data_IF_092402085155
#
_entry.id   IF_092402085155
#
_cell.length_a   1.000
_cell.length_b   1.000
_cell.length_c   1.000
_cell.angle_alpha   90.00
_cell.angle_beta   90.00
_cell.angle_gamma   90.00
#
_symmetry.space_group_name_H-M   'P 1'
#
loop_
_entity.id
_entity.type
_entity.pdbx_description
1 polymer ?
#
# COMPACT_ATOMS: atom_id res chain seq x y z
N UNK A 1 -11.82 10.82 14.71
CA UNK A 1 -9.97 10.26 15.17
C UNK A 1 -9.74 11.66 15.91
N UNK A 2 -8.89 11.55 16.60
CA UNK A 2 -8.56 13.19 17.34
C UNK A 2 -6.71 13.70 16.85
N UNK A 3 -6.78 12.95 15.39
CA UNK A 3 -5.48 13.99 14.21
C UNK A 3 -6.63 13.50 13.07
N UNK A 4 -6.14 14.90 12.25
CA UNK A 4 -6.13 14.40 10.97
C UNK A 4 -5.30 13.87 9.81
N UNK A 5 -6.04 13.27 8.83
CA UNK A 5 -5.17 12.51 8.15
C UNK A 5 -3.84 12.98 7.70
N UNK A 6 -4.03 13.78 7.44
CA UNK A 6 -2.47 14.70 7.07
C UNK A 6 -1.88 14.92 8.51
N UNK A 7 -1.91 15.18 9.74
CA UNK A 7 -1.04 15.16 10.71
C UNK A 7 -0.77 13.53 11.29
N UNK A 8 -1.72 12.50 11.17
CA UNK A 8 -1.17 11.21 10.88
C UNK A 8 0.42 11.22 10.29
N UNK A 9 0.02 11.27 9.26
CA UNK A 9 1.48 11.10 8.39
C UNK A 9 2.76 11.68 8.74
N UNK A 10 2.73 12.83 9.80
CA UNK A 10 3.62 13.23 10.32
C UNK A 10 3.75 12.77 11.66
N UNK A 11 3.25 11.72 12.81
CA UNK A 11 3.09 11.85 13.90
C UNK A 11 4.43 11.22 14.34
N UNK A 12 4.40 11.50 15.64
CA UNK A 12 6.09 11.06 15.82
C UNK A 12 5.67 9.49 16.60
N UNK A 13 4.73 8.97 16.45
CA UNK A 13 4.56 7.29 16.53
C UNK A 13 3.50 6.57 15.20
N UNK A 14 3.80 7.42 14.02
CA UNK A 14 3.30 7.10 13.33
C UNK A 14 3.17 5.34 12.74
N UNK A 15 4.51 5.29 13.09
CA UNK A 15 5.34 3.50 13.35
C UNK A 15 4.54 2.51 14.10
N UNK A 16 3.79 3.35 15.00
CA UNK A 16 3.61 2.07 16.57
C UNK A 16 2.20 1.45 15.92
N UNK A 17 2.55 -0.07 16.37
CA UNK A 17 1.70 -0.98 15.50
C UNK A 17 0.78 -0.98 17.35
N UNK A 18 -0.47 -1.32 16.79
CA UNK A 18 -0.85 -2.11 18.37
C UNK A 18 -1.61 -3.26 18.18
N UNK A 19 -1.16 -4.09 16.87
CA UNK A 19 -1.51 -5.34 16.59
C UNK A 19 -0.78 -6.16 15.90
N UNK A 20 0.21 -7.16 16.12
CA UNK A 20 0.98 -7.98 15.19
C UNK A 20 1.13 -9.18 15.92
N UNK A 21 1.77 -9.89 14.30
CA UNK A 21 2.03 -11.30 15.18
C UNK A 21 3.07 -12.19 16.17
N UNK A 22 2.53 -12.73 16.94
CA UNK A 22 3.75 -12.88 18.04
C UNK A 22 3.84 -12.29 18.95
N UNK A 23 2.63 -10.95 19.23
CA UNK A 23 2.51 -10.42 20.40
C UNK A 23 1.70 -10.92 21.31
N UNK A 24 0.50 -11.91 21.13
CA UNK A 24 -0.76 -12.04 21.88
C UNK A 24 -0.83 -13.66 21.89
N UNK A 25 -0.62 -14.45 22.29
CA UNK A 25 -1.31 -16.19 22.24
C UNK A 25 -2.46 -16.31 20.43
N UNK A 26 -3.50 -15.35 20.54
CA UNK A 26 -4.57 -15.23 19.61
C UNK A 26 -4.37 -13.72 18.82
N UNK A 27 -4.28 -13.95 17.88
CA UNK A 27 -4.34 -13.02 16.79
C UNK A 27 -5.69 -12.67 16.25
N UNK A 28 -6.51 -11.78 16.44
CA UNK A 28 -8.22 -11.39 15.85
C UNK A 28 -7.21 -10.81 14.16
N UNK A 29 -7.58 -11.62 13.05
CA UNK A 29 -7.65 -10.73 11.58
C UNK A 29 -8.99 -10.41 11.38
N UNK A 30 -8.34 -8.62 10.71
CA UNK A 30 -9.89 -8.00 10.13
C UNK A 30 -9.57 -8.86 8.27
N UNK A 31 -11.17 -9.20 8.09
CA UNK A 31 -11.54 -9.58 6.63
C UNK A 31 -12.54 -8.54 6.76
N UNK A 32 -12.43 -8.52 4.79
CA UNK A 32 -13.40 -7.63 4.29
C UNK A 32 -13.39 -8.19 2.65
N UNK A 33 -14.23 -7.87 2.38
CA UNK A 33 -14.87 -8.41 0.73
C UNK A 33 -14.70 -7.20 -0.34
N UNK A 34 -14.52 -7.30 -0.95
CA UNK A 34 -14.18 -6.10 -2.36
C UNK A 34 -14.63 -6.58 -3.23
N UNK A 35 -15.85 -5.92 -3.92
CA UNK A 35 -16.34 -6.65 -5.54
C UNK A 35 -15.63 -5.79 -6.02
N UNK A 36 -14.84 -6.46 -7.08
CA UNK A 36 -13.90 -5.96 -8.58
C UNK A 36 -14.71 -5.95 -9.62
N UNK A 37 -14.17 -4.65 -10.42
CA UNK A 37 -14.61 -4.70 -11.95
C UNK A 37 -13.30 -4.94 -12.54
N UNK A 38 -13.61 -5.47 -13.95
CA UNK A 38 -13.08 -5.29 -15.42
C UNK A 38 -12.17 -4.13 -15.47
N UNK A 39 -10.75 -4.47 -15.23
CA UNK A 39 -9.72 -3.33 -15.31
C UNK A 39 -9.25 -2.80 -14.11
N UNK A 40 -10.32 -3.47 -12.95
CA UNK A 40 -9.01 -2.49 -11.62
C UNK A 40 -8.15 -3.74 -11.63
N UNK A 41 -7.10 -3.08 -10.25
CA UNK A 41 -5.41 -3.33 -10.10
C UNK A 41 -5.98 -3.20 -8.38
N UNK A 42 -5.98 -4.26 -7.80
CA UNK A 42 -4.99 -4.47 -6.15
C UNK A 42 -3.84 -4.39 -6.20
N UNK A 43 -3.18 -3.33 -4.98
CA UNK A 43 -2.63 -3.43 -4.81
C UNK A 43 -2.47 -3.75 -3.37
N UNK A 44 -1.69 -4.78 -2.83
CA UNK A 44 -0.76 -4.30 -1.51
C UNK A 44 0.36 -3.83 -1.65
N UNK A 45 0.38 -3.35 -0.08
CA UNK A 45 2.27 -2.65 -0.01
C UNK A 45 2.58 -2.70 1.65
N UNK A 46 2.89 -2.34 1.63
CA UNK A 46 4.37 -2.17 2.98
C UNK A 46 3.75 -0.53 3.39
N UNK A 47 4.09 0.10 4.60
CA UNK A 47 3.91 1.38 4.86
C UNK A 47 5.20 2.28 3.78
N UNK A 48 6.74 1.47 3.28
CA UNK A 48 7.89 1.90 3.14
C UNK A 48 6.89 2.34 1.75
N UNK A 49 6.16 1.94 1.18
CA UNK A 49 5.53 2.85 -0.04
C UNK A 49 4.65 4.01 0.11
N UNK A 50 3.62 4.26 0.74
CA UNK A 50 2.65 4.87 1.39
C UNK A 50 3.28 6.28 2.30
N UNK A 51 4.30 5.98 2.94
CA UNK A 51 4.84 6.77 3.58
C UNK A 51 6.44 8.07 2.95
N UNK A 52 6.43 7.22 1.33
CA UNK A 52 7.27 7.88 0.58
C UNK A 52 6.70 8.56 -0.61
N UNK A 53 5.52 8.22 -1.29
CA UNK A 53 5.02 8.43 -2.22
C UNK A 53 3.09 8.40 -1.65
N UNK A 54 2.37 9.73 -2.48
CA UNK A 54 1.39 9.86 -1.69
C UNK A 54 0.56 8.65 -2.93
N UNK A 55 -1.09 8.59 -2.59
CA UNK A 55 -2.52 8.01 -3.68
C UNK A 55 -1.83 8.77 -4.89
N UNK A 56 -1.73 9.66 -4.99
CA UNK A 56 -1.87 10.14 -6.55
C UNK A 56 -0.64 9.64 -7.63
N UNK A 57 0.41 9.98 -6.90
CA UNK A 57 1.43 9.27 -7.03
C UNK A 57 1.13 7.56 -7.57
N UNK A 58 0.74 7.09 -7.04
CA UNK A 58 0.55 5.54 -6.86
C UNK A 58 -0.40 5.45 -7.98
N UNK A 59 -1.37 6.09 -7.92
CA UNK A 59 -2.67 6.60 -9.16
C UNK A 59 -1.73 6.43 -10.51
N UNK A 60 -1.03 7.29 -10.65
CA UNK A 60 -0.35 8.28 -11.78
C UNK A 60 0.53 7.01 -12.37
N UNK A 61 1.11 6.75 -11.68
CA UNK A 61 1.80 5.21 -12.26
C UNK A 61 1.25 3.96 -12.38
N UNK A 62 0.16 3.51 -11.66
CA UNK A 62 -0.48 2.70 -12.17
C UNK A 62 -1.39 2.91 -13.67
N UNK A 63 -1.61 4.04 -14.09
CA UNK A 63 -2.33 4.40 -15.25
C UNK A 63 -1.36 4.73 -16.40
N UNK A 64 -0.32 4.76 -16.07
CA UNK A 64 1.08 5.33 -17.25
C UNK A 64 1.61 4.03 -17.01
N UNK A 65 2.12 3.33 -16.13
CA UNK A 65 2.57 1.71 -16.68
C UNK A 65 2.26 0.74 -18.10
N UNK A 66 2.73 0.45 -18.79
CA UNK A 66 2.34 -0.71 -19.63
C UNK A 66 2.00 -1.56 -19.21
N UNK A 67 2.40 -2.40 -18.15
CA UNK A 67 2.01 -3.60 -17.47
C UNK A 67 1.90 -3.75 -15.87
N UNK A 68 1.35 -4.67 -15.48
CA UNK A 68 1.23 -4.28 -13.81
C UNK A 68 3.16 -5.21 -13.55
N UNK A 69 3.76 -5.69 -14.26
CA UNK A 69 5.08 -5.95 -13.95
C UNK A 69 6.01 -4.57 -13.26
N UNK A 70 5.46 -3.42 -14.75
CA UNK A 70 6.03 -2.57 -15.02
C UNK A 70 5.49 -1.75 -13.64
N UNK A 71 4.92 -1.33 -13.71
CA UNK A 71 3.73 -0.42 -12.55
C UNK A 71 5.02 -1.35 -10.86
N UNK A 72 4.47 -2.72 -10.84
CA UNK A 72 5.39 -2.91 -9.14
C UNK A 72 6.85 -2.15 -9.22
N UNK A 73 7.37 -2.25 -10.86
CA UNK A 73 9.00 -1.56 -10.84
C UNK A 73 9.28 -0.72 -10.01
N UNK A 74 8.28 0.59 -10.93
CA UNK A 74 7.99 1.83 -10.99
C UNK A 74 7.45 2.30 -9.60
N UNK A 75 6.63 1.38 -8.84
CA UNK A 75 5.91 1.82 -7.53
C UNK A 75 7.30 1.90 -6.42
N UNK A 76 8.03 1.05 -6.71
CA UNK A 76 9.50 0.77 -5.68
C UNK A 76 10.63 1.25 -5.88
N UNK A 77 11.40 1.59 -7.67
CA UNK A 77 12.01 2.77 -7.61
C UNK A 77 11.09 4.21 -7.27
N UNK A 78 10.00 4.71 -7.13
CA UNK A 78 9.54 5.92 -6.75
C UNK A 78 9.69 6.13 -5.48
N UNK A 79 9.17 4.78 -4.62
CA UNK A 79 9.68 5.23 -3.23
C UNK A 79 10.78 5.35 -2.50
N UNK A 80 12.01 4.46 -3.49
CA UNK A 80 13.28 4.72 -3.12
C UNK A 80 13.78 5.76 -3.33
N UNK A 81 12.91 6.63 -4.24
CA UNK A 81 13.85 7.66 -4.53
C UNK A 81 13.24 9.48 -4.04
N UNK A 82 11.69 9.21 -3.64
CA UNK A 82 11.90 9.88 -2.33
C UNK A 82 12.03 9.71 -1.31
N UNK A 83 13.14 8.90 -1.04
CA UNK A 83 13.72 8.77 0.49
C UNK A 83 14.27 7.44 0.78
N UNK A 84 13.24 6.26 0.58
CA UNK A 84 13.37 5.31 0.93
C UNK A 84 14.07 4.37 2.54
N UNK A 85 13.48 5.08 3.26
CA UNK A 85 13.41 4.97 4.49
C UNK A 85 13.08 3.87 5.25
N UNK A 86 12.38 3.13 4.76
CA UNK A 86 12.30 1.64 5.09
C UNK A 86 11.90 0.77 3.88
N UNK A 87 11.69 -0.67 4.18
CA UNK A 87 11.96 -1.94 3.14
C UNK A 87 10.39 -1.56 2.59
N UNK A 88 9.98 -1.74 0.96
CA UNK A 88 9.46 -1.56 0.28
C UNK A 88 8.91 -2.32 -0.31
N UNK A 89 7.98 -3.14 0.05
CA UNK A 89 6.92 -4.16 -0.65
C UNK A 89 5.89 -4.04 -1.22
N UNK A 90 5.67 -4.55 -2.50
CA UNK A 90 4.45 -4.40 -3.21
C UNK A 90 4.06 -5.95 -3.94
N UNK A 91 2.66 -6.01 -4.13
CA UNK A 91 1.80 -7.03 -4.71
C UNK A 91 0.78 -6.49 -5.80
N UNK A 92 1.01 -6.80 -6.91
CA UNK A 92 0.36 -6.04 -7.84
C UNK A 92 -1.04 -7.35 -8.67
N UNK A 93 -2.16 -7.15 -8.50
CA UNK A 93 -2.79 -8.06 -9.39
C UNK A 93 -4.04 -7.63 -10.05
N UNK A 94 -4.45 -8.22 -11.52
CA UNK A 94 -5.79 -7.79 -12.48
C UNK A 94 -6.78 -8.77 -12.01
N UNK A 95 -7.73 -8.84 -10.71
CA UNK A 95 -8.64 -9.74 -10.80
C UNK A 95 -8.97 -10.30 -11.75
N UNK A 96 -9.20 -10.95 -12.81
CA UNK A 96 -10.58 -11.01 -13.91
C UNK A 96 -11.58 -11.42 -12.92
N UNK A 97 -13.03 -10.66 -13.44
CA UNK A 97 -14.23 -10.95 -12.81
C UNK A 97 -14.66 -12.68 -12.96
N UNK A 98 -15.26 -13.25 -12.03
CA UNK A 98 -15.96 -14.13 -12.03
C UNK A 98 -17.01 -14.27 -12.98
N UNK A 99 -16.80 -15.04 -14.16
CA UNK A 99 -17.99 -15.28 -15.32
C UNK A 99 -19.06 -15.71 -14.74
#
# INVERSE_FOLDING_TARGET
>A
GQLSPKDARTHPRRHQLYRCLGQDDAVEADTFEIVVQPGDVVLLCSDGLYDEIDDGAIRDILNQAEDIQMASRLLVAAANNAGGRDNVSVVLTRPVPAA
#
